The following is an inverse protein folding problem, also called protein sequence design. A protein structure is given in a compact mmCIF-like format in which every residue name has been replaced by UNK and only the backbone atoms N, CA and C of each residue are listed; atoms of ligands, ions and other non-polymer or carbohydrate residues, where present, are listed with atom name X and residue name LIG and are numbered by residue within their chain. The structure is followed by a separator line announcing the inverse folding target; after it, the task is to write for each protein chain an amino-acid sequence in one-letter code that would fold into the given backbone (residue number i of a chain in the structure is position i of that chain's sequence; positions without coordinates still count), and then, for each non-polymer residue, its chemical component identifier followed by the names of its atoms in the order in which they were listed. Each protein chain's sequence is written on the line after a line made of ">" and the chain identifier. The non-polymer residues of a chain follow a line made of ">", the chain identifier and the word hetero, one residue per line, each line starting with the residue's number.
data_IF_289335593408
#
_entry.id   IF_289335593408
#
_cell.length_a   1.000
_cell.length_b   1.000
_cell.length_c   1.000
_cell.angle_alpha   90.00
_cell.angle_beta   90.00
_cell.angle_gamma   90.00
#
_symmetry.space_group_name_H-M   'P 1'
#
loop_
_entity.id
_entity.type
_entity.pdbx_description
1 polymer ?
#
# COMPACT_ATOMS: atom_id res chain seq x y z
N UNK A 1 -10.67 12.53 -21.33
CA UNK A 1 -9.99 10.80 -21.24
C UNK A 1 -9.77 10.60 -19.84
N UNK A 2 -10.21 9.00 -19.72
CA UNK A 2 -9.80 8.40 -18.98
C UNK A 2 -8.44 8.36 -18.53
N UNK A 3 -7.72 8.37 -17.59
CA UNK A 3 -6.60 8.16 -17.11
C UNK A 3 -6.10 7.17 -16.43
N UNK A 4 -4.75 6.47 -16.74
CA UNK A 4 -4.27 5.74 -15.29
C UNK A 4 -3.51 6.05 -14.33
N UNK A 5 -3.70 5.76 -13.42
CA UNK A 5 -3.10 6.74 -12.02
C UNK A 5 -1.97 5.02 -11.17
N UNK A 6 -1.21 5.44 -11.03
CA UNK A 6 -0.17 4.52 -10.27
C UNK A 6 0.38 5.29 -8.87
N UNK A 7 -0.84 5.23 -7.78
CA UNK A 7 0.05 5.64 -6.38
C UNK A 7 0.94 4.50 -5.81
N UNK A 8 2.02 4.65 -5.29
CA UNK A 8 2.87 4.24 -4.85
C UNK A 8 3.60 4.10 -3.43
N UNK A 9 3.78 3.36 -2.53
CA UNK A 9 4.17 4.00 -1.15
C UNK A 9 5.16 2.74 -0.23
N UNK A 10 5.64 2.78 0.86
CA UNK A 10 6.31 2.15 1.46
C UNK A 10 5.09 1.32 2.36
N UNK A 11 5.28 0.33 2.61
CA UNK A 11 4.94 -0.74 3.66
C UNK A 11 3.91 0.18 4.89
N UNK A 12 3.12 0.04 5.49
CA UNK A 12 2.24 0.60 6.08
C UNK A 12 2.49 2.37 6.15
N UNK A 13 2.35 2.27 4.66
CA UNK A 13 1.64 3.60 4.47
C UNK A 13 0.04 4.39 4.07
N UNK A 14 -0.87 3.34 4.54
CA UNK A 14 -2.12 3.80 4.47
C UNK A 14 -2.76 3.23 3.06
N UNK A 15 -1.88 2.29 2.06
CA UNK A 15 -2.47 2.50 1.08
C UNK A 15 -3.71 1.37 0.80
N UNK A 16 -4.33 0.55 1.51
CA UNK A 16 -5.17 -0.16 1.78
C UNK A 16 -6.80 0.43 2.09
N UNK A 17 -5.62 1.45 3.06
CA UNK A 17 -6.83 2.57 3.58
C UNK A 17 -7.23 3.72 2.58
N UNK A 18 -6.46 3.64 1.60
CA UNK A 18 -6.58 4.67 0.08
C UNK A 18 -7.43 3.80 -0.63
N UNK A 19 -7.27 2.87 -0.74
CA UNK A 19 -8.10 1.86 -1.55
C UNK A 19 -9.64 1.97 -1.19
N UNK A 20 -9.64 1.57 -0.15
CA UNK A 20 -10.62 0.91 0.45
C UNK A 20 -11.92 2.56 0.34
N UNK A 21 -11.23 3.55 0.91
CA UNK A 21 -11.74 4.76 1.02
C UNK A 21 -12.23 5.21 -0.97
N UNK A 22 -11.34 5.17 -1.62
CA UNK A 22 -11.58 5.32 -3.27
C UNK A 22 -13.10 4.56 -3.68
N UNK A 23 -12.88 3.48 -3.34
CA UNK A 23 -13.84 2.22 -3.65
C UNK A 23 -15.33 2.42 -2.84
N UNK A 24 -15.17 3.04 -1.44
CA UNK A 24 -16.41 3.66 -0.89
C UNK A 24 -17.00 4.49 -1.09
N UNK A 25 -16.50 5.93 -2.23
CA UNK A 25 -16.59 6.42 -2.61
C UNK A 25 -17.61 6.68 -3.79
N UNK A 26 -16.88 5.82 -4.87
CA UNK A 26 -17.64 5.33 -5.99
C UNK A 26 -19.00 4.80 -5.89
N UNK A 27 -18.64 3.74 -4.46
CA UNK A 27 -20.42 2.85 -3.81
C UNK A 27 -21.23 4.03 -3.55
N UNK A 28 -20.93 5.00 -2.67
CA UNK A 28 -22.14 6.10 -1.93
C UNK A 28 -22.48 7.00 -3.13
N UNK A 29 -21.89 6.84 -4.53
CA UNK A 29 -22.50 8.09 -5.26
C UNK A 29 -23.43 6.65 -6.48
N UNK A 30 -23.12 5.44 -5.95
CA UNK A 30 -23.87 4.64 -7.39
C UNK A 30 -23.26 4.15 -8.08
N UNK A 31 -22.00 4.55 -7.90
CA UNK A 31 -21.05 3.84 -9.64
C UNK A 31 -20.27 2.71 -9.17
N UNK A 32 -19.88 1.85 -9.91
CA UNK A 32 -19.41 0.35 -9.97
C UNK A 32 -17.92 0.92 -10.41
N UNK A 33 -17.36 0.53 -9.53
CA UNK A 33 -15.55 0.36 -9.15
C UNK A 33 -15.49 -1.55 -8.83
N UNK A 34 -14.26 -1.61 -9.91
CA UNK A 34 -13.98 -2.97 -9.95
C UNK A 34 -12.66 -3.28 -9.09
N UNK A 35 -12.74 -3.84 -8.10
CA UNK A 35 -11.92 -3.68 -7.12
C UNK A 35 -11.05 -5.51 -7.32
N UNK A 36 -9.39 -5.29 -7.62
CA UNK A 36 -8.85 -6.31 -8.01
C UNK A 36 -7.54 -6.27 -6.70
N UNK A 37 -6.67 -7.24 -6.24
CA UNK A 37 -6.59 -7.77 -5.01
C UNK A 37 -5.58 -8.62 -5.71
N UNK A 38 -4.27 -9.04 -5.70
CA UNK A 38 -3.28 -10.44 -5.93
C UNK A 38 -3.49 -11.60 -5.21
N UNK A 39 -3.38 -12.77 -5.47
CA UNK A 39 -3.80 -14.15 -4.79
C UNK A 39 -2.78 -14.25 -4.18
N UNK A 40 -1.15 -13.80 -3.95
CA UNK A 40 -0.68 -13.53 -3.03
C UNK A 40 -0.78 -12.79 -1.66
N UNK A 41 -1.33 -12.13 -1.62
CA UNK A 41 -1.98 -11.58 -0.37
C UNK A 41 -3.24 -12.09 0.34
N UNK A 42 -2.50 -13.11 1.03
CA UNK A 42 -3.28 -14.06 1.97
C UNK A 42 -3.49 -13.09 3.02
N UNK A 43 -2.71 -12.20 3.77
CA UNK A 43 -2.91 -11.89 5.48
C UNK A 43 -4.10 -11.12 5.68
N UNK A 44 -5.34 -11.48 5.10
CA UNK A 44 -6.31 -11.07 5.84
C UNK A 44 -7.28 -12.10 5.31
N UNK A 45 -7.58 -13.43 5.03
CA UNK A 45 -7.86 -14.04 3.83
C UNK A 45 -8.00 -13.98 2.39
N UNK A 46 -7.95 -14.66 1.41
CA UNK A 46 -8.14 -14.90 0.15
C UNK A 46 -9.83 -14.08 0.03
N UNK A 47 -9.37 -13.02 -1.13
CA UNK A 47 -10.98 -12.99 -1.74
C UNK A 47 -11.48 -11.28 -1.61
N UNK A 48 -10.16 -11.08 -0.99
CA UNK A 48 -10.41 -9.58 0.28
C UNK A 48 -9.18 -8.57 0.06
N UNK A 49 -10.12 -6.96 0.13
CA UNK A 49 -9.04 -6.19 0.59
C UNK A 49 -8.95 -5.51 1.83
N UNK A 50 -8.29 -5.32 2.88
CA UNK A 50 -8.71 -5.35 4.14
C UNK A 50 -7.52 -4.33 4.28
N UNK A 51 -7.81 -2.91 5.18
CA UNK A 51 -6.92 -2.13 6.10
C UNK A 51 -6.52 -2.49 7.42
N UNK A 52 -5.62 -2.13 7.97
CA UNK A 52 -5.17 -2.19 9.76
C UNK A 52 -6.67 -1.46 10.67
N UNK A 53 -7.23 -0.58 10.18
CA UNK A 53 -8.25 0.30 10.80
C UNK A 53 -9.52 -0.64 10.80
N UNK A 54 -9.92 -2.04 10.00
CA UNK A 54 -11.23 -2.89 10.28
C UNK A 54 -11.77 -2.74 9.09
N UNK A 55 -11.85 -1.31 8.02
CA UNK A 55 -12.15 -1.49 6.87
C UNK A 55 -11.63 -2.56 5.69
N UNK A 56 -12.98 -3.83 5.50
CA UNK A 56 -12.66 -5.11 4.69
C UNK A 56 -13.77 -5.14 3.76
N UNK A 57 -13.25 -4.87 1.90
CA UNK A 57 -14.44 -5.11 0.59
C UNK A 57 -13.78 -6.66 0.17
N UNK A 58 -14.78 -6.80 -1.06
CA UNK A 58 -14.33 -7.91 -1.68
C UNK A 58 -13.83 -7.69 -3.01
N UNK A 59 -13.09 -8.14 -3.26
CA UNK A 59 -11.98 -7.96 -4.47
C UNK A 59 -12.32 -9.33 -5.59
N UNK A 60 -11.64 -8.99 -6.56
CA UNK A 60 -11.92 -9.58 -8.01
C UNK A 60 -10.14 -10.20 -7.97
N UNK A 61 -9.85 -11.85 -7.37
CA UNK A 61 -8.42 -11.85 -7.22
C UNK A 61 -7.87 -12.28 -8.91
N UNK A 62 -6.59 -11.51 -8.81
CA UNK A 62 -5.31 -11.76 -9.88
C UNK A 62 -4.72 -12.85 -9.92
N UNK A 63 -4.23 -13.50 -10.49
CA UNK A 63 -2.42 -14.60 -10.06
C UNK A 63 -1.95 -14.20 -11.95
N UNK A 64 -1.41 -14.38 -11.78
CA UNK A 64 0.33 -14.82 -13.15
C UNK A 64 -0.78 -14.96 -14.19
N UNK A 65 -1.85 -15.38 -14.46
CA UNK A 65 -2.26 -15.95 -15.78
C UNK A 65 -3.73 -15.57 -15.98
N UNK A 66 -3.79 -14.54 -14.55
CA UNK A 66 -5.09 -13.83 -15.23
C UNK A 66 -4.91 -12.84 -16.60
N UNK A 67 -6.17 -12.75 -16.84
CA UNK A 67 -6.34 -11.90 -17.97
C UNK A 67 -7.55 -10.59 -17.59
N UNK A 68 -6.90 -9.11 -17.06
CA UNK A 68 -7.58 -8.04 -16.48
C UNK A 68 -8.45 -7.63 -17.55
N UNK A 69 -7.82 -7.56 -18.46
CA UNK A 69 -8.54 -6.74 -19.82
C UNK A 69 -10.09 -7.65 -20.32
N UNK A 70 -9.65 -9.16 -20.73
CA UNK A 70 -11.28 -9.75 -20.58
C UNK A 70 -12.24 -9.69 -19.41
N UNK A 71 -11.86 -9.79 -18.54
CA UNK A 71 -12.56 -9.70 -17.04
C UNK A 71 -13.41 -8.37 -17.02
N UNK A 72 -12.76 -7.29 -17.75
CA UNK A 72 -13.64 -5.63 -17.60
C UNK A 72 -14.37 -6.30 -18.99
N UNK A 73 -13.80 -6.33 -19.90
CA UNK A 73 -14.63 -6.50 -21.15
C UNK A 73 -15.83 -7.23 -21.32
N UNK A 74 -16.16 -8.28 -20.61
CA UNK A 74 -17.29 -8.91 -20.10
C UNK A 74 -17.86 -8.19 -19.30
N UNK A 75 -18.04 -7.68 -18.20
CA UNK A 75 -18.65 -6.88 -17.71
C UNK A 75 -19.37 -5.64 -18.47
N UNK A 76 -18.40 -4.86 -19.43
CA UNK A 76 -18.84 -4.30 -20.41
C UNK A 76 -19.58 -4.75 -21.43
N UNK A 77 -19.58 -5.82 -22.09
CA UNK A 77 -20.40 -6.49 -22.98
C UNK A 77 -21.51 -6.50 -22.49
N UNK A 78 -22.12 -6.69 -21.22
CA UNK A 78 -22.83 -7.17 -20.83
C UNK A 78 -23.76 -6.03 -20.05
N UNK A 79 -23.47 -4.81 -20.91
CA UNK A 79 -23.85 -2.86 -20.89
C UNK A 79 -23.80 -2.52 -19.20
N UNK A 80 -22.99 -3.77 -18.64
CA UNK A 80 -22.84 -2.77 -17.40
C UNK A 80 -21.85 -1.60 -16.86
N UNK A 81 -22.34 -0.63 -16.74
CA UNK A 81 -21.63 0.04 -16.38
C UNK A 81 -20.71 0.15 -15.49
N UNK A 82 -18.73 0.28 -15.96
CA UNK A 82 -17.92 0.36 -14.76
C UNK A 82 -17.10 1.82 -15.00
N UNK A 83 -17.28 2.23 -13.66
CA UNK A 83 -17.03 3.47 -13.90
C UNK A 83 -15.42 3.64 -13.44
N UNK A 84 -14.63 2.64 -12.66
CA UNK A 84 -13.68 2.64 -12.06
C UNK A 84 -12.74 1.22 -12.09
N UNK A 85 -11.77 0.91 -12.30
CA UNK A 85 -11.32 -0.02 -12.01
C UNK A 85 -9.59 0.22 -10.87
N UNK A 86 -10.14 -0.04 -9.54
CA UNK A 86 -8.99 -0.31 -8.54
C UNK A 86 -8.36 -1.53 -8.03
N UNK A 87 -6.69 -1.28 -8.46
CA UNK A 87 -6.32 -2.35 -8.24
C UNK A 87 -4.97 -2.13 -6.81
N UNK A 88 -5.44 -3.22 -5.77
CA UNK A 88 -4.78 -3.30 -4.95
C UNK A 88 -3.34 -4.19 -5.22
N UNK A 89 -2.29 -4.11 -4.56
CA UNK A 89 -1.10 -4.79 -4.19
C UNK A 89 -0.22 -5.26 -6.01
N UNK A 90 -0.54 -3.90 -6.88
CA UNK A 90 -0.50 -4.16 -7.97
C UNK A 90 0.99 -4.55 -8.49
N UNK A 91 1.87 -4.25 -7.61
CA UNK A 91 3.67 -4.56 -7.50
C UNK A 91 3.88 -5.98 -7.88
N UNK A 92 2.18 -6.84 -7.51
CA UNK A 92 2.68 -8.81 -8.21
C UNK A 92 2.16 -8.55 -9.67
N UNK A 93 1.67 -7.47 -10.15
CA UNK A 93 1.29 -7.91 -11.44
C UNK A 93 2.48 -7.87 -12.51
N UNK A 94 2.23 -8.98 -13.43
CA UNK A 94 3.18 -8.72 -14.70
C UNK A 94 2.81 -7.93 -15.35
N UNK A 95 3.69 -7.82 -16.31
CA UNK A 95 4.48 -6.76 -17.18
C UNK A 95 3.11 -6.38 -18.15
N UNK A 96 2.87 -7.45 -19.00
CA UNK A 96 1.31 -7.53 -19.94
C UNK A 96 0.16 -7.71 -18.96
N UNK A 97 -0.31 -7.40 -17.63
CA UNK A 97 -1.05 -7.21 -16.92
C UNK A 97 -0.96 -5.70 -16.80
N UNK A 98 -0.08 -4.94 -16.44
CA UNK A 98 0.09 -3.74 -17.15
C UNK A 98 -0.23 -3.01 -18.07
N UNK A 99 0.09 -3.44 -18.92
CA UNK A 99 -0.44 -3.27 -20.04
C UNK A 99 -1.95 -3.21 -20.85
N UNK A 100 -2.45 -4.64 -19.93
CA UNK A 100 -4.15 -4.96 -20.03
C UNK A 100 -4.41 -3.40 -19.41
N UNK A 101 -4.18 -3.25 -18.08
CA UNK A 101 -4.40 -1.96 -17.59
C UNK A 101 -4.79 -0.47 -17.97
N UNK A 102 -3.62 -0.72 -18.93
CA UNK A 102 -3.60 0.52 -20.18
C UNK A 102 -4.74 0.34 -20.87
N UNK A 103 -4.60 -0.69 -21.60
CA UNK A 103 -5.59 -0.69 -22.87
C UNK A 103 -6.91 -0.70 -22.18
N UNK A 104 -7.48 -0.87 -20.99
CA UNK A 104 -8.92 -0.60 -20.55
C UNK A 104 -8.98 1.07 -20.68
N UNK A 105 -7.93 1.96 -20.13
CA UNK A 105 -8.09 3.17 -20.38
C UNK A 105 -8.09 3.52 -21.48
N UNK A 106 -7.39 3.03 -22.39
CA UNK A 106 -7.44 3.64 -23.64
C UNK A 106 -8.49 2.78 -24.57
N UNK A 107 -8.82 1.52 -24.51
CA UNK A 107 -9.98 1.06 -25.77
C UNK A 107 -11.38 1.53 -24.87
N UNK A 108 -11.54 1.12 -23.65
CA UNK A 108 -12.78 1.24 -23.15
C UNK A 108 -13.11 2.50 -22.71
N UNK A 109 -12.27 3.33 -22.19
CA UNK A 109 -12.86 4.82 -21.42
C UNK A 109 -12.10 4.96 -20.03
N UNK A 110 -12.01 3.94 -19.33
CA UNK A 110 -12.42 3.52 -17.56
C UNK A 110 -11.26 4.03 -17.19
N UNK A 111 -11.33 4.53 -16.35
CA UNK A 111 -10.01 5.21 -15.23
C UNK A 111 -9.37 3.99 -14.76
N UNK A 112 -8.23 3.69 -14.62
CA UNK A 112 -7.95 2.68 -13.59
C UNK A 112 -6.84 3.42 -12.57
N UNK A 113 -7.28 3.04 -11.19
CA UNK A 113 -6.22 2.73 -10.18
C UNK A 113 -5.51 2.13 -8.91
N UNK A 114 -4.26 1.67 -9.74
CA UNK A 114 -3.16 1.04 -9.31
C UNK A 114 -2.44 1.25 -8.11
N UNK A 115 -2.37 0.61 -7.08
CA UNK A 115 -1.79 0.47 -5.88
C UNK A 115 -0.92 -0.17 -5.33
N UNK A 116 0.56 0.10 -5.41
CA UNK A 116 1.47 -0.98 -5.27
C UNK A 116 2.76 -0.02 -4.35
N UNK A 117 3.61 -1.25 -4.15
CA UNK A 117 4.73 -0.83 -3.98
C UNK A 117 5.91 -0.70 -4.30
N UNK A 118 7.01 0.45 -4.51
CA UNK A 118 7.83 0.72 -5.69
C UNK A 118 8.67 -0.27 -5.42
N UNK A 119 9.66 -0.70 -4.42
CA UNK A 119 10.72 -1.13 -4.02
C UNK A 119 10.56 -2.61 -2.75
N UNK A 120 11.27 -3.73 -3.33
CA UNK A 120 11.50 -4.92 -2.41
C UNK A 120 12.11 -4.50 -0.97
N UNK A 121 12.60 -5.27 0.05
CA UNK A 121 13.11 -4.51 1.29
C UNK A 121 14.42 -4.36 0.80
N UNK A 122 14.96 -4.90 -0.29
CA UNK A 122 16.52 -5.47 -0.93
C UNK A 122 16.76 -3.90 -1.64
N UNK A 123 15.91 -3.05 -1.87
CA UNK A 123 15.58 -2.03 -2.43
C UNK A 123 15.34 -2.04 -4.14
N UNK A 124 15.35 -3.17 -4.50
CA UNK A 124 15.39 -3.57 -5.82
C UNK A 124 13.48 -3.34 -6.53
N UNK A 125 13.26 -2.78 -7.64
CA UNK A 125 11.74 -2.35 -8.28
C UNK A 125 11.48 -3.90 -8.08
N UNK A 126 10.12 -3.75 -7.72
CA UNK A 126 9.04 -5.34 -8.24
C UNK A 126 8.93 -4.82 -10.46
N UNK A 127 8.91 -6.20 -10.46
CA UNK A 127 8.47 -5.88 -12.10
C UNK A 127 7.10 -5.31 -12.43
N UNK A 128 6.18 -5.51 -11.80
CA UNK A 128 5.26 -4.75 -11.56
C UNK A 128 4.92 -3.31 -11.52
N UNK A 129 5.45 -2.92 -10.68
CA UNK A 129 5.90 -1.87 -9.96
C UNK A 129 6.77 -0.96 -11.35
N UNK A 130 7.71 -1.90 -11.91
CA UNK A 130 8.84 -1.06 -13.05
C UNK A 130 7.42 -0.56 -14.52
N UNK A 131 6.89 -1.51 -14.80
CA UNK A 131 6.12 -1.34 -15.93
C UNK A 131 5.25 0.08 -15.33
N UNK A 132 4.64 -0.44 -13.85
CA UNK A 132 3.94 0.77 -13.49
C UNK A 132 4.53 2.48 -13.68
N UNK A 133 5.62 2.21 -13.40
CA UNK A 133 5.89 3.56 -13.59
C UNK A 133 6.31 3.97 -15.07
N UNK A 134 6.23 3.21 -16.29
CA UNK A 134 6.39 3.16 -17.50
C UNK A 134 5.28 3.53 -18.39
N UNK A 135 4.04 3.01 -17.82
CA UNK A 135 2.96 3.07 -18.83
C UNK A 135 2.12 3.90 -17.69
N UNK A 136 1.54 4.07 -16.59
CA UNK A 136 0.75 5.21 -15.98
C UNK A 136 1.27 6.62 -16.63
N UNK A 137 -0.50 7.62 -16.87
CA UNK A 137 -0.28 8.82 -16.91
C UNK A 137 -0.11 9.83 -15.83
N UNK A 138 -0.16 9.08 -14.81
CA UNK A 138 0.38 9.46 -13.69
C UNK A 138 0.54 9.02 -12.37
N UNK A 139 2.14 8.99 -11.69
CA UNK A 139 2.83 8.40 -10.46
C UNK A 139 2.63 9.30 -9.79
N UNK A 140 1.92 8.96 -8.65
CA UNK A 140 1.62 9.62 -6.92
C UNK A 140 2.20 8.99 -5.57
N UNK A 141 2.63 9.31 -5.23
CA UNK A 141 3.54 8.70 -4.29
C UNK A 141 2.78 9.22 -2.39
N UNK A 142 2.08 7.96 -1.99
CA UNK A 142 1.61 7.93 -0.83
C UNK A 142 2.76 7.75 0.54
N UNK A 143 2.88 9.46 1.25
CA UNK A 143 3.88 9.67 2.03
C UNK A 143 3.58 8.86 3.47
N UNK A 144 4.63 7.98 4.37
CA UNK A 144 4.61 8.09 5.24
C UNK A 144 5.72 8.67 6.43
N UNK A 145 5.97 8.30 7.49
CA UNK A 145 6.62 8.54 8.57
C UNK A 145 7.70 7.63 8.55
N UNK A 146 9.26 7.73 8.48
CA UNK A 146 10.18 6.44 8.97
C UNK A 146 10.17 5.97 10.51
N UNK A 147 9.86 5.09 10.90
CA UNK A 147 9.96 4.23 12.25
C UNK A 147 10.61 4.80 13.07
N UNK A 148 12.12 5.00 12.83
CA UNK A 148 13.12 5.60 13.59
C UNK A 148 13.72 7.09 13.58
N UNK A 149 12.89 7.84 12.78
CA UNK A 149 13.23 9.42 12.84
C UNK A 149 12.08 10.10 11.93
N UNK A 150 12.22 11.60 12.03
CA UNK A 150 10.78 12.32 11.76
C UNK A 150 10.94 12.69 9.85
N UNK A 151 12.14 11.67 9.24
CA UNK A 151 11.95 12.00 7.99
C UNK A 151 11.20 11.15 7.29
N UNK A 152 10.38 11.51 6.37
CA UNK A 152 10.18 10.89 5.25
C UNK A 152 10.32 9.62 4.97
N UNK A 153 9.95 8.38 4.96
CA UNK A 153 9.67 6.90 4.75
C UNK A 153 10.00 6.58 2.96
N UNK A 154 10.95 5.69 2.37
CA UNK A 154 11.30 5.91 0.69
C UNK A 154 11.69 4.10 0.68
N UNK A 155 11.66 2.85 1.79
CA UNK A 155 12.19 1.80 2.00
C UNK A 155 11.27 1.05 2.69
N UNK A 156 11.59 0.13 2.81
CA UNK A 156 11.14 -0.81 3.55
C UNK A 156 11.80 -1.89 3.88
N UNK A 157 12.29 -1.77 5.31
CA UNK A 157 13.24 -2.71 6.06
C UNK A 157 12.21 -3.75 6.39
N UNK A 158 13.06 -4.55 6.47
CA UNK A 158 12.74 -6.08 6.88
C UNK A 158 13.58 -6.19 8.08
N UNK A 159 12.75 -7.06 9.00
CA UNK A 159 13.46 -7.25 10.14
C UNK A 159 13.14 -8.78 10.81
N UNK A 160 13.95 -9.74 11.03
CA UNK A 160 13.53 -10.84 11.24
C UNK A 160 14.12 -11.33 12.54
N UNK A 161 13.72 -11.98 13.93
CA UNK A 161 14.33 -12.19 15.22
C UNK A 161 14.97 -11.22 15.52
N UNK A 162 14.55 -9.71 15.56
CA UNK A 162 15.04 -8.35 16.02
C UNK A 162 16.35 -8.40 15.10
N UNK A 163 16.79 -8.74 14.27
CA UNK A 163 17.64 -7.99 13.37
C UNK A 163 17.32 -7.76 11.99
N UNK A 164 18.13 -6.46 11.91
CA UNK A 164 17.34 -6.08 10.35
C UNK A 164 18.35 -6.62 8.69
N UNK A 165 17.05 -7.01 7.95
CA UNK A 165 17.83 -8.13 6.83
C UNK A 165 17.66 -7.57 5.73
N UNK A 166 18.72 -8.08 4.71
CA UNK A 166 18.90 -7.07 3.49
C UNK A 166 19.41 -7.85 2.64
N UNK A 167 18.66 -9.53 2.70
CA UNK A 167 19.45 -10.71 1.70
C UNK A 167 18.18 -11.28 1.98
N UNK A 168 18.01 -12.12 0.96
CA UNK A 168 17.19 -13.92 0.85
C UNK A 168 16.32 -13.32 -0.02
N UNK A 169 14.99 -14.15 0.27
CA UNK A 169 13.68 -14.15 -0.87
C UNK A 169 12.67 -13.34 -0.77
N UNK A 170 12.33 -12.70 -1.81
CA UNK A 170 11.76 -11.29 -2.17
C UNK A 170 9.91 -11.19 -1.22
N UNK A 171 9.71 -12.65 -1.16
CA UNK A 171 8.18 -12.38 -0.69
C UNK A 171 8.40 -13.50 0.50
N UNK A 172 8.69 -12.85 1.52
CA UNK A 172 7.81 -13.64 2.84
C UNK A 172 6.40 -12.69 3.29
N UNK A 173 5.58 -13.27 3.02
CA UNK A 173 4.20 -13.20 3.78
C UNK A 173 4.33 -13.36 5.11
N UNK A 174 4.73 -11.83 5.65
CA UNK A 174 4.78 -11.69 7.16
C UNK A 174 3.52 -11.11 7.59
N UNK A 175 3.23 -11.33 8.78
CA UNK A 175 1.73 -10.76 9.26
C UNK A 175 2.65 -9.57 10.21
N UNK A 176 2.41 -8.23 10.36
CA UNK A 176 3.37 -7.57 10.74
C UNK A 176 2.88 -6.65 11.65
N UNK A 177 3.20 -6.62 12.48
CA UNK A 177 3.45 -5.62 14.04
C UNK A 177 2.74 -5.80 15.54
N UNK A 178 1.67 -6.65 15.59
CA UNK A 178 0.79 -6.85 16.86
C UNK A 178 1.18 -8.01 17.46
N UNK A 179 1.67 -9.07 16.99
CA UNK A 179 1.91 -10.57 17.67
C UNK A 179 3.44 -10.41 17.81
N UNK A 180 4.00 -10.70 19.13
CA UNK A 180 5.31 -10.56 19.87
C UNK A 180 6.21 -11.76 19.67
N UNK A 181 5.37 -12.53 18.60
CA UNK A 181 5.81 -13.63 17.97
C UNK A 181 6.16 -13.83 16.28
N UNK A 182 6.04 -13.11 15.68
CA UNK A 182 6.03 -12.77 14.58
C UNK A 182 7.81 -13.09 13.72
N UNK A 183 8.44 -14.05 13.60
CA UNK A 183 9.63 -14.32 12.88
C UNK A 183 10.15 -13.03 12.00
N UNK A 184 8.79 -12.66 11.59
CA UNK A 184 9.51 -11.24 10.21
C UNK A 184 8.66 -9.95 10.50
N UNK A 185 8.76 -9.06 10.58
CA UNK A 185 8.46 -7.77 10.48
C UNK A 185 8.89 -7.17 9.10
N UNK A 186 8.20 -6.29 8.60
CA UNK A 186 8.42 -4.83 7.92
C UNK A 186 8.53 -3.71 8.57
N UNK A 187 8.75 -2.55 8.60
CA UNK A 187 9.00 -1.17 8.68
C UNK A 187 9.25 0.02 7.67
N UNK A 188 8.75 0.63 7.48
CA UNK A 188 9.10 2.05 6.64
C UNK A 188 9.76 2.77 6.94
N UNK A 189 10.93 3.22 6.61
CA UNK A 189 12.29 3.93 7.10
C UNK A 189 12.75 4.78 5.93
N UNK A 190 13.54 5.69 6.43
CA UNK A 190 14.36 6.68 5.07
C UNK A 190 15.19 6.17 4.62
N UNK A 191 15.99 6.33 3.71
CA UNK A 191 17.78 5.74 3.09
C UNK A 191 18.63 6.00 4.08
N UNK A 192 18.47 7.05 4.94
CA UNK A 192 19.50 7.35 5.96
C UNK A 192 19.75 6.15 6.90
N UNK A 193 18.13 6.14 7.90
CA UNK A 193 18.07 4.84 8.95
C UNK A 193 18.64 3.68 8.34
N UNK A 194 18.18 3.24 7.07
CA UNK A 194 18.34 2.18 6.10
C UNK A 194 19.69 1.75 6.39
N UNK A 195 20.51 3.09 5.81
CA UNK A 195 21.62 2.67 5.93
C UNK A 195 22.48 2.82 6.85
N UNK A 196 22.62 3.06 8.08
CA UNK A 196 23.00 3.15 9.53
C UNK A 196 22.78 1.30 9.65
N UNK A 197 21.33 0.99 9.77
CA UNK A 197 20.99 -0.33 9.72
C UNK A 197 21.90 -1.54 8.97
N UNK A 198 22.22 -1.18 8.38
CA UNK A 198 23.00 -1.90 7.08
C UNK A 198 24.60 -2.15 7.88
N UNK A 199 25.01 -0.95 7.64
CA UNK A 199 26.51 -0.79 8.33
C UNK A 199 26.63 -1.62 9.86
N UNK A 200 25.65 -1.44 10.42
CA UNK A 200 25.68 -1.93 11.85
C UNK A 200 25.82 -2.94 12.47
N UNK A 201 24.19 -3.46 11.39
CA UNK A 201 23.78 -5.07 11.64
C UNK A 201 22.97 -5.16 12.69
N UNK A 202 22.18 -3.75 13.01
CA UNK A 202 21.74 -3.79 14.24
C UNK A 202 20.30 -2.86 13.88
N UNK A 203 19.22 -3.12 14.62
CA UNK A 203 18.19 -2.09 14.62
C UNK A 203 18.95 -0.98 15.45
N UNK A 204 18.08 0.17 15.33
CA UNK A 204 18.57 1.53 15.28
C UNK A 204 17.47 1.28 16.88
N UNK A 205 17.52 2.49 18.04
CA UNK A 205 16.50 2.67 18.73
C UNK A 205 15.33 3.43 17.89
N UNK A 206 13.85 2.84 18.84
CA UNK A 206 12.68 3.79 18.83
C UNK A 206 12.90 4.62 19.34
N UNK A 207 12.23 5.81 18.63
CA UNK A 207 12.38 7.30 19.38
C UNK A 207 11.22 7.08 20.44
N UNK A 208 12.32 7.48 21.53
CA UNK A 208 11.67 7.27 23.05
C UNK A 208 10.72 7.72 23.88
N UNK A 209 9.66 8.09 22.75
CA UNK A 209 8.26 8.62 23.28
C UNK A 209 7.74 7.63 22.73
N UNK A 210 7.01 7.22 24.27
CA UNK A 210 5.59 6.16 23.97
C UNK A 210 4.37 7.04 23.72
N UNK A 211 4.10 6.20 22.39
CA UNK A 211 2.36 6.80 21.75
C UNK A 211 1.59 7.23 23.54
N UNK A 212 1.36 6.68 24.35
CA UNK A 212 0.56 6.62 25.52
C UNK A 212 0.85 8.07 26.29
N UNK A 213 2.26 8.34 26.36
CA UNK A 213 2.95 9.31 26.94
C UNK A 213 2.90 10.76 26.12
N UNK A 214 3.17 10.92 25.12
CA UNK A 214 2.81 12.06 24.01
C UNK A 214 1.23 12.47 23.99
N UNK A 215 0.55 11.22 23.47
CA UNK A 215 -1.39 11.54 23.60
C UNK A 215 -1.53 12.61 25.12
N UNK A 216 -1.08 11.75 26.16
CA UNK A 216 -1.24 12.04 27.21
C UNK A 216 -0.90 13.73 27.70
N UNK A 217 0.60 13.74 27.53
CA UNK A 217 0.93 15.05 27.82
C UNK A 217 -0.01 16.18 26.87
N UNK A 218 -0.13 15.97 25.56
CA UNK A 218 -1.16 17.13 25.17
C UNK A 218 -2.02 16.91 25.48
N UNK A 219 -3.24 16.42 26.18
CA UNK A 219 -4.91 16.19 26.68
C UNK A 219 -4.04 17.32 28.04
N UNK A 220 -3.22 16.73 28.54
CA UNK A 220 -3.64 17.58 29.78
C UNK A 220 -2.45 18.49 29.72
N UNK A 221 -1.80 18.73 28.60
CA UNK A 221 -1.37 20.49 28.41
C UNK A 221 -2.49 21.16 28.05
N UNK A 222 -3.24 20.67 27.49
CA UNK A 222 -4.28 21.44 26.05
C UNK A 222 -5.39 21.74 27.47
N UNK A 223 -6.10 20.61 28.07
CA UNK A 223 -6.55 21.28 29.59
C UNK A 223 -6.17 22.27 29.92
N UNK A 224 -4.84 22.54 30.74
CA UNK A 224 -4.16 23.70 31.38
C UNK A 224 -4.38 25.17 30.44
N UNK A 225 -3.97 25.31 29.32
CA UNK A 225 -4.27 26.15 27.96
C UNK A 225 -5.84 26.83 28.57
N UNK A 226 -6.95 25.48 28.13
CA UNK A 226 -8.12 25.86 28.23
C UNK A 226 -8.85 26.70 29.83
N UNK A 227 -8.54 26.29 31.12
CA UNK A 227 -8.18 26.37 32.40
C UNK A 227 -7.72 27.94 32.45
N UNK A 228 -6.57 28.07 31.53
CA UNK A 228 -5.80 29.15 31.29
C UNK A 228 -6.86 30.32 31.60
N UNK A 229 -8.02 30.37 31.00
CA UNK A 229 -8.78 31.51 30.49
C UNK A 229 -8.19 32.57 28.80
N UNK A 230 -7.34 32.06 28.09
CA UNK A 230 -6.69 32.03 27.02
C UNK A 230 -7.68 31.31 26.06
N UNK A 231 -8.29 32.40 25.12
CA UNK A 231 -8.84 32.33 24.23
C UNK A 231 -8.09 32.06 22.70
#
# INVERSE_FOLDING_TARGET
>A
MAQFYYRYSTMNAGKSIDVLKTYHNYKEQGKLALLFSSDKDDRYGVGFVASRIGMKEKAIMFDDETNIFEIVQFFVQREIQVDCILVDESHFLRRNQVLQLAEIVDDLNIPVIAYGLRTDFRGELFEGSNALFSEADKVEELKTICWFCYHKATRNLRVQNNVPTFQGEQVVIGNNADKQENEVAYFPVCRKCMKKMKVSGKLLPLPERKKSEVERLFWDTYEEYTESGRK
#
